data_IF_729251979833
#
_entry.id   IF_729251979833
#
_cell.length_a   1.000
_cell.length_b   1.000
_cell.length_c   1.000
_cell.angle_alpha   90.00
_cell.angle_beta   90.00
_cell.angle_gamma   90.00
#
_symmetry.space_group_name_H-M   'P 1'
#
loop_
_entity.id
_entity.type
_entity.pdbx_description
1 polymer ?
#
# COMPACT_ATOMS: atom_id res chain seq x y z
N UNK A 1 -16.50 4.58 -11.99
CA UNK A 1 -15.80 5.39 -12.59
C UNK A 1 -14.58 4.10 -13.36
N UNK A 2 -14.86 2.49 -13.26
CA UNK A 2 -14.29 1.64 -13.99
C UNK A 2 -14.97 1.33 -15.12
N UNK A 3 -16.45 1.44 -15.18
CA UNK A 3 -17.34 1.19 -15.95
C UNK A 3 -16.93 1.43 -17.75
N UNK A 4 -17.18 0.18 -18.09
CA UNK A 4 -17.06 0.28 -19.63
C UNK A 4 -15.64 0.23 -20.56
N UNK A 5 -14.46 -0.38 -19.14
CA UNK A 5 -13.57 -0.96 -19.30
C UNK A 5 -13.40 -2.07 -19.31
N UNK A 6 -12.49 -2.27 -20.19
CA UNK A 6 -12.05 -4.16 -20.32
C UNK A 6 -11.10 -4.61 -19.05
N UNK A 7 -11.42 -5.95 -18.89
CA UNK A 7 -10.78 -6.78 -18.15
C UNK A 7 -9.50 -6.31 -17.51
N UNK A 8 -8.83 -6.79 -18.66
CA UNK A 8 -7.39 -6.29 -18.54
C UNK A 8 -7.16 -4.85 -17.78
N UNK A 9 -7.41 -4.07 -18.18
CA UNK A 9 -7.90 -2.31 -18.23
C UNK A 9 -8.11 -2.13 -16.35
N UNK A 10 -8.79 -2.49 -16.24
CA UNK A 10 -9.83 -3.01 -14.76
C UNK A 10 -8.76 -3.49 -14.23
N UNK A 11 -8.11 -4.41 -14.61
CA UNK A 11 -6.36 -4.94 -13.75
C UNK A 11 -5.44 -4.53 -13.66
N UNK A 12 -5.29 -3.52 -14.30
CA UNK A 12 -3.96 -2.79 -14.11
C UNK A 12 -4.39 -1.88 -13.20
N UNK A 13 -5.66 -1.10 -13.23
CA UNK A 13 -5.85 0.01 -12.26
C UNK A 13 -6.05 -0.54 -11.25
N UNK A 14 -6.32 -1.69 -10.83
CA UNK A 14 -6.51 -2.42 -9.65
C UNK A 14 -4.74 -3.00 -9.18
N UNK A 15 -4.04 -3.34 -9.96
CA UNK A 15 -2.89 -3.15 -9.43
C UNK A 15 -1.87 -2.02 -9.11
N UNK A 16 -2.30 -1.01 -9.74
CA UNK A 16 -1.82 0.19 -9.50
C UNK A 16 -2.06 0.70 -8.19
N UNK A 17 -3.29 0.88 -7.59
CA UNK A 17 -3.57 0.52 -6.55
C UNK A 17 -3.62 -0.05 -5.32
N UNK A 18 -3.04 -1.26 -5.74
CA UNK A 18 -3.12 -2.23 -4.39
C UNK A 18 -1.24 -2.10 -4.20
N UNK A 19 -0.78 -1.80 -5.38
CA UNK A 19 0.80 -1.61 -5.11
C UNK A 19 1.03 -0.19 -4.23
N UNK A 20 0.57 0.71 -4.60
CA UNK A 20 0.21 1.74 -3.90
C UNK A 20 -0.24 2.10 -2.19
N UNK A 21 -1.24 1.52 -2.24
CA UNK A 21 -1.90 1.61 -0.89
C UNK A 21 -0.92 0.36 0.16
N UNK A 22 -0.80 -0.52 -0.60
CA UNK A 22 0.13 -1.34 0.61
C UNK A 22 1.86 -0.60 1.15
N UNK A 23 2.14 -0.06 0.16
CA UNK A 23 3.55 0.38 -0.08
C UNK A 23 3.43 2.10 1.20
N UNK A 24 1.85 2.76 1.08
CA UNK A 24 1.62 3.97 1.76
C UNK A 24 0.87 2.85 2.98
N UNK A 25 0.54 2.31 3.59
CA UNK A 25 -0.21 1.13 4.52
C UNK A 25 1.58 0.82 5.53
N UNK A 26 2.21 1.70 6.12
CA UNK A 26 3.15 1.91 6.95
C UNK A 26 2.60 2.62 8.31
N UNK A 27 2.47 1.91 9.46
CA UNK A 27 2.20 2.22 10.74
C UNK A 27 1.48 3.68 11.00
N UNK A 28 0.50 3.59 11.35
CA UNK A 28 0.06 5.01 11.26
C UNK A 28 0.24 5.78 12.58
N UNK A 29 0.70 5.07 13.78
CA UNK A 29 0.64 5.74 14.59
C UNK A 29 -0.47 5.29 15.92
N UNK A 30 -0.71 6.25 16.97
CA UNK A 30 -1.81 6.11 18.05
C UNK A 30 -2.61 6.99 17.67
N UNK A 31 -1.81 7.93 17.25
CA UNK A 31 -2.74 9.72 17.03
C UNK A 31 -3.69 9.95 15.51
N UNK A 32 -2.87 9.40 14.93
CA UNK A 32 -2.92 9.66 13.09
C UNK A 32 -4.70 9.36 13.16
N UNK A 33 -5.27 10.10 12.50
CA UNK A 33 -7.36 9.66 12.28
C UNK A 33 -7.08 10.62 10.28
N UNK A 34 -8.21 9.90 9.91
CA UNK A 34 -8.22 10.56 8.39
C UNK A 34 -9.78 10.64 8.34
N UNK A 35 -10.38 11.95 8.18
CA UNK A 35 -11.24 11.91 7.67
C UNK A 35 -11.87 11.85 5.98
N UNK A 36 -12.70 10.99 6.37
CA UNK A 36 -13.08 10.83 4.51
C UNK A 36 -13.72 12.31 3.93
N UNK A 37 -13.28 12.39 2.80
CA UNK A 37 -14.14 13.47 1.89
C UNK A 37 -13.80 13.27 1.04
N UNK A 38 -14.82 13.52 0.12
CA UNK A 38 -15.26 13.51 -1.44
C UNK A 38 -14.27 14.18 -2.61
N UNK A 39 -13.65 15.52 -1.71
CA UNK A 39 -12.78 15.48 -2.28
C UNK A 39 -11.61 15.68 -2.32
N UNK A 40 -10.49 15.61 -2.60
CA UNK A 40 -9.26 15.51 -2.47
C UNK A 40 -9.14 17.35 -2.39
N UNK A 41 -7.63 17.61 -1.45
CA UNK A 41 -7.17 18.98 -1.28
C UNK A 41 -6.40 19.16 -2.53
N UNK A 42 -6.35 20.41 -3.23
CA UNK A 42 -5.75 20.40 -4.43
C UNK A 42 -3.90 21.07 -4.45
N UNK A 43 -3.83 21.30 -2.86
CA UNK A 43 -3.07 20.85 -2.31
C UNK A 43 -1.76 19.97 -2.37
N UNK A 44 -2.91 18.27 -2.35
CA UNK A 44 -2.03 17.02 -2.55
C UNK A 44 -1.86 16.46 -4.01
N UNK A 45 -2.26 17.43 -5.10
CA UNK A 45 -1.86 17.07 -6.17
C UNK A 45 -0.53 17.72 -6.53
N UNK A 46 0.08 16.58 -7.39
CA UNK A 46 1.68 17.30 -8.01
C UNK A 46 1.42 18.55 -8.64
N UNK A 47 1.93 19.33 -8.42
CA UNK A 47 2.59 20.74 -8.70
C UNK A 47 2.45 20.79 -10.25
N UNK A 48 2.87 19.83 -11.20
CA UNK A 48 3.40 19.90 -12.46
C UNK A 48 2.40 19.35 -13.50
N UNK A 49 0.83 18.93 -12.65
CA UNK A 49 -0.28 19.06 -13.72
C UNK A 49 -0.41 20.63 -14.43
N UNK A 50 0.19 21.66 -14.11
CA UNK A 50 -0.34 22.42 -14.92
C UNK A 50 0.46 22.94 -15.64
N UNK A 51 1.82 22.51 -15.96
CA UNK A 51 2.79 23.03 -16.60
C UNK A 51 2.86 22.69 -17.82
N UNK A 52 2.42 21.42 -18.25
CA UNK A 52 2.46 20.73 -19.88
C UNK A 52 1.22 21.93 -20.39
N UNK A 53 -0.28 21.32 -19.85
CA UNK A 53 -0.97 21.81 -20.54
C UNK A 53 -1.65 23.81 -20.17
N UNK A 54 -0.85 23.98 -19.61
CA UNK A 54 -0.80 25.75 -19.82
C UNK A 54 0.33 25.89 -20.69
N UNK A 55 1.74 25.07 -20.81
CA UNK A 55 2.16 25.69 -22.12
C UNK A 55 1.63 25.37 -23.63
N UNK A 56 1.01 24.35 -23.21
CA UNK A 56 0.24 23.65 -24.25
C UNK A 56 -0.68 24.92 -24.78
N UNK A 57 -1.59 25.07 -24.05
CA UNK A 57 -3.06 26.18 -23.94
C UNK A 57 -2.02 27.72 -24.40
N UNK A 58 -1.10 27.60 -23.97
CA UNK A 58 0.00 29.55 -23.70
C UNK A 58 0.41 29.08 -25.54
N UNK A 59 0.98 28.26 -26.12
CA UNK A 59 1.90 27.71 -27.38
C UNK A 59 0.41 27.92 -28.05
N UNK A 60 -0.67 27.56 -27.51
CA UNK A 60 -2.26 27.67 -28.93
C UNK A 60 -2.62 28.90 -28.52
N UNK A 61 -2.49 29.67 -28.09
CA UNK A 61 -2.97 30.98 -27.72
C UNK A 61 -1.65 31.99 -28.26
N UNK A 62 -0.57 31.80 -28.49
CA UNK A 62 0.70 32.41 -29.10
C UNK A 62 0.60 31.93 -30.56
N UNK A 63 -0.08 30.71 -31.15
CA UNK A 63 -0.62 30.12 -32.16
C UNK A 63 -1.71 31.17 -33.34
N UNK A 64 -3.03 31.87 -32.23
CA UNK A 64 -4.00 32.38 -32.62
C UNK A 64 -3.83 33.72 -32.89
N UNK A 65 -2.17 34.36 -32.40
CA UNK A 65 -2.65 35.88 -32.37
C UNK A 65 -3.77 37.08 -31.97
N UNK A 66 -3.09 38.11 -31.24
CA UNK A 66 -4.12 38.94 -30.26
C UNK A 66 -5.24 39.22 -31.29
N UNK A 67 -6.46 39.16 -30.87
CA UNK A 67 -7.60 39.86 -31.21
C UNK A 67 -8.08 41.07 -30.02
N UNK A 68 -7.84 42.37 -31.07
CA UNK A 68 -8.09 43.01 -30.54
C UNK A 68 -9.65 43.76 -30.59
N UNK A 69 -10.25 43.76 -29.60
CA UNK A 69 -11.39 44.36 -29.14
C UNK A 69 -11.40 45.64 -28.78
N UNK A 70 -12.72 46.09 -30.03
CA UNK A 70 -12.90 47.87 -30.02
C UNK A 70 -13.59 47.91 -29.06
N UNK A 71 -13.05 49.39 -28.93
CA UNK A 71 -13.97 49.93 -27.31
C UNK A 71 -15.23 50.53 -27.75
N UNK A 72 -16.33 50.44 -27.11
CA UNK A 72 -17.47 51.39 -27.02
C UNK A 72 -17.80 51.60 -25.45
N UNK A 73 -17.75 53.19 -25.24
CA UNK A 73 -18.12 53.51 -23.65
C UNK A 73 -19.78 53.90 -23.67
N UNK A 74 -19.96 53.24 -22.51
CA UNK A 74 -21.81 53.81 -22.56
C UNK A 74 -22.73 53.72 -20.87
N UNK A 75 -22.11 54.65 -19.90
CA UNK A 75 -22.57 54.47 -18.31
C UNK A 75 -24.05 54.05 -18.36
N UNK A 76 -24.85 54.03 -17.16
CA UNK A 76 -25.96 54.02 -16.78
C UNK A 76 -26.16 53.14 -15.75
N UNK A 77 -25.73 52.99 -14.55
CA UNK A 77 -26.41 52.41 -13.40
C UNK A 77 -28.13 52.55 -13.07
N UNK A 78 -28.87 52.17 -12.05
CA UNK A 78 -29.08 50.64 -11.49
C UNK A 78 -30.63 50.41 -11.67
N UNK A 79 -31.21 49.08 -11.92
CA UNK A 79 -32.18 48.64 -11.50
C UNK A 79 -31.83 46.97 -11.31
N UNK A 80 -32.44 46.94 -9.94
CA UNK A 80 -33.15 45.35 -9.81
C UNK A 80 -33.85 45.15 -8.34
N UNK A 81 -34.82 45.49 -7.35
CA UNK A 81 -35.51 44.62 -6.22
C UNK A 81 -36.39 44.13 -7.24
N UNK A 82 -36.22 42.52 -7.00
CA UNK A 82 -37.46 41.97 -7.09
C UNK A 82 -36.69 40.38 -6.06
N UNK A 83 -37.21 40.14 -5.40
CA UNK A 83 -37.32 38.49 -4.35
C UNK A 83 -38.40 37.89 -5.09
N UNK A 84 -38.71 36.54 -4.98
CA UNK A 84 -38.84 35.43 -5.73
C UNK A 84 -40.06 35.00 -5.43
N UNK A 85 -40.20 34.45 -6.94
CA UNK A 85 -41.60 33.56 -6.57
C UNK A 85 -41.53 31.60 -7.03
N UNK A 86 -41.83 31.56 -5.64
CA UNK A 86 -42.46 30.13 -4.95
C UNK A 86 -42.54 29.06 -6.47
N UNK A 87 -41.99 27.75 -6.61
CA UNK A 87 -43.12 26.70 -7.16
C UNK A 87 -42.48 25.64 -6.50
N UNK A 88 -43.44 24.77 -6.17
CA UNK A 88 -43.04 23.38 -5.86
C UNK A 88 -42.87 22.10 -6.73
N UNK A 89 -42.51 21.18 -6.47
CA UNK A 89 -42.27 19.43 -6.53
C UNK A 89 -41.81 18.84 -5.52
N UNK A 90 -42.64 17.22 -5.58
CA UNK A 90 -42.52 16.18 -4.89
C UNK A 90 -41.51 15.30 -5.50
N UNK A 91 -41.79 14.32 -4.95
CA UNK A 91 -41.16 13.67 -3.65
C UNK A 91 -39.91 12.46 -4.24
N UNK A 92 -38.64 13.08 -3.40
CA UNK A 92 -37.69 11.46 -3.82
C UNK A 92 -36.17 11.63 -3.25
N UNK A 93 -36.47 11.86 -1.77
CA UNK A 93 -34.93 12.02 -1.25
C UNK A 93 -34.97 11.17 -0.22
N UNK A 94 -33.84 10.21 -0.72
CA UNK A 94 -33.07 9.10 -0.17
C UNK A 94 -32.61 10.29 1.00
N UNK A 95 -32.40 10.02 2.53
CA UNK A 95 -32.31 10.56 3.57
C UNK A 95 -31.13 10.70 3.61
N UNK A 96 -30.42 11.69 2.88
CA UNK A 96 -29.18 11.78 3.29
C UNK A 96 -28.37 11.95 4.80
N UNK A 97 -27.70 10.50 5.77
CA UNK A 97 -27.64 10.33 6.55
C UNK A 97 -26.11 11.50 7.18
N UNK A 98 -27.04 12.79 7.50
CA UNK A 98 -26.22 13.27 7.90
C UNK A 98 -25.57 13.04 9.12
N UNK A 99 -24.26 11.87 9.16
CA UNK A 99 -23.53 11.70 10.32
C UNK A 99 -22.34 12.35 9.96
N UNK A 100 -21.77 12.97 10.92
CA UNK A 100 -19.86 13.37 11.06
C UNK A 100 -19.32 12.48 10.29
N UNK A 101 -18.29 12.09 9.19
CA UNK A 101 -17.76 11.14 8.76
C UNK A 101 -17.20 10.56 9.97
N UNK A 102 -17.41 9.40 10.28
CA UNK A 102 -16.52 8.40 11.04
C UNK A 102 -14.82 8.84 10.60
N UNK A 103 -13.93 9.42 11.75
CA UNK A 103 -12.84 9.43 11.56
C UNK A 103 -12.18 7.91 11.68
N UNK A 104 -11.48 7.36 10.52
CA UNK A 104 -10.98 6.26 10.20
C UNK A 104 -9.77 6.68 10.80
N UNK A 105 -8.74 5.10 11.70
CA UNK A 105 -7.64 5.34 11.93
C UNK A 105 -6.85 4.43 10.89
N UNK A 106 -5.26 4.04 11.40
CA UNK A 106 -4.50 3.14 11.45
C UNK A 106 -4.83 2.64 9.98
N UNK A 107 -4.34 0.81 9.77
CA UNK A 107 -4.07 0.49 8.09
C UNK A 107 -5.62 1.07 7.31
N UNK A 108 -6.72 1.10 7.94
CA UNK A 108 -8.12 1.86 7.66
C UNK A 108 -8.08 2.64 7.27
N UNK A 109 -8.16 3.88 8.08
CA UNK A 109 -7.76 5.38 7.34
C UNK A 109 -6.74 5.45 5.97
N UNK A 110 -6.05 4.59 6.55
CA UNK A 110 -4.48 4.41 5.47
C UNK A 110 -4.97 4.02 4.15
N UNK A 111 -5.62 3.33 4.54
CA UNK A 111 -6.37 2.66 2.91
C UNK A 111 -7.11 3.33 2.05
N UNK A 112 -8.30 3.81 3.05
CA UNK A 112 -9.48 4.84 2.08
C UNK A 112 -8.75 6.47 1.78
N UNK A 113 -7.92 6.53 2.70
CA UNK A 113 -6.91 7.51 2.25
C UNK A 113 -6.34 7.64 0.61
N UNK A 114 -5.41 6.66 0.88
CA UNK A 114 -4.96 5.82 -0.59
C UNK A 114 -5.95 5.78 -1.69
N UNK A 115 -6.76 4.90 -1.05
CA UNK A 115 -7.94 4.88 -2.26
C UNK A 115 -8.18 6.19 -2.68
N UNK A 116 -8.97 7.25 -2.20
CA UNK A 116 -9.18 8.63 -2.59
C UNK A 116 -8.25 9.63 -3.07
N UNK A 117 -7.24 9.44 -3.01
CA UNK A 117 -5.86 9.95 -3.44
C UNK A 117 -5.60 9.59 -4.96
N UNK A 118 -6.34 7.94 -5.07
CA UNK A 118 -6.13 7.37 -6.19
C UNK A 118 -7.52 8.05 -7.49
N UNK A 119 -8.33 7.69 -6.64
CA UNK A 119 -9.31 8.21 -7.45
C UNK A 119 -9.52 9.87 -7.61
N UNK A 120 -8.93 10.88 -7.16
CA UNK A 120 -8.42 12.03 -7.46
C UNK A 120 -7.58 11.90 -8.29
N UNK A 121 -6.53 10.76 -8.81
CA UNK A 121 -5.79 11.17 -9.56
C UNK A 121 -4.55 11.57 -9.65
N UNK A 122 -3.80 11.36 -7.77
CA UNK A 122 -2.83 12.09 -7.59
C UNK A 122 -1.43 11.81 -8.12
N UNK A 123 -2.11 10.19 -8.58
CA UNK A 123 -0.71 9.69 -8.94
C UNK A 123 -0.81 9.36 -10.48
N UNK A 124 -1.71 10.10 -11.34
CA UNK A 124 -1.76 9.84 -12.43
C UNK A 124 -1.29 10.97 -13.23
N UNK A 125 -0.60 10.69 -14.48
CA UNK A 125 -0.60 11.69 -15.72
C UNK A 125 -0.94 12.12 -16.39
N UNK A 126 -3.02 11.64 -16.46
CA UNK A 126 -3.57 11.74 -17.22
C UNK A 126 -4.59 12.26 -16.41
N UNK A 127 -5.36 13.52 -16.57
CA UNK A 127 -6.52 14.15 -16.41
C UNK A 127 -7.62 13.18 -16.39
N UNK A 128 -7.88 12.86 -17.66
CA UNK A 128 -8.69 11.78 -18.32
C UNK A 128 -8.99 10.45 -17.59
N UNK A 129 -7.53 9.90 -17.22
CA UNK A 129 -7.38 8.58 -16.69
C UNK A 129 -6.98 8.62 -15.55
N UNK A 130 -8.02 9.07 -14.23
CA UNK A 130 -7.37 9.25 -12.46
C UNK A 130 -7.05 7.70 -12.23
N UNK A 131 -7.51 6.84 -12.67
CA UNK A 131 -7.20 5.70 -12.26
C UNK A 131 -6.12 5.12 -12.34
N UNK A 132 -5.06 5.46 -12.27
CA UNK A 132 -3.93 4.87 -12.58
C UNK A 132 -2.33 5.54 -11.75
N UNK A 133 -1.32 4.88 -12.03
CA UNK A 133 -0.51 5.33 -10.92
C UNK A 133 1.04 5.56 -11.58
N UNK A 134 1.62 6.49 -13.00
CA UNK A 134 2.21 6.77 -13.34
C UNK A 134 3.72 7.13 -13.23
N UNK A 135 4.74 6.14 -12.91
CA UNK A 135 6.26 6.73 -12.68
C UNK A 135 6.31 7.95 -13.21
N UNK A 136 6.12 9.08 -13.68
CA UNK A 136 6.44 9.99 -14.19
C UNK A 136 5.64 11.09 -12.96
N UNK A 137 4.90 10.32 -12.27
CA UNK A 137 4.10 11.24 -11.30
C UNK A 137 4.81 10.72 -9.92
N UNK A 138 4.54 9.75 -10.06
CA UNK A 138 5.09 9.25 -8.64
C UNK A 138 6.50 9.19 -8.33
N UNK A 139 7.49 10.04 -9.04
CA UNK A 139 8.36 10.20 -8.89
C UNK A 139 8.22 11.90 -8.23
N UNK A 140 7.37 12.65 -8.47
CA UNK A 140 6.81 13.59 -7.88
C UNK A 140 6.46 13.61 -6.87
N UNK A 141 6.13 12.70 -6.27
CA UNK A 141 5.14 12.28 -4.54
C UNK A 141 6.70 13.02 -3.53
N UNK A 142 5.85 14.14 -2.90
CA UNK A 142 7.06 13.98 -2.08
C UNK A 142 6.15 14.27 -0.65
N UNK A 143 6.83 14.78 0.38
CA UNK A 143 6.00 14.66 1.99
C UNK A 143 5.03 16.17 2.17
N UNK A 144 5.18 16.69 0.81
CA UNK A 144 3.83 17.66 1.21
C UNK A 144 2.39 17.06 0.29
N UNK A 145 2.84 16.39 -0.98
CA UNK A 145 1.86 15.47 -1.34
C UNK A 145 0.84 14.75 -0.55
N UNK A 146 1.87 14.13 0.44
CA UNK A 146 1.62 13.28 1.02
C UNK A 146 0.69 13.84 2.08
N UNK A 147 1.23 15.11 2.85
CA UNK A 147 0.41 15.92 4.02
C UNK A 147 -0.59 16.11 3.24
N UNK A 148 -0.94 16.17 2.36
CA UNK A 148 -2.81 16.43 2.04
C UNK A 148 -3.39 15.67 1.72
N UNK A 149 -2.89 14.31 1.10
CA UNK A 149 -3.49 12.65 1.08
C UNK A 149 -3.71 12.25 2.29
N UNK A 150 -3.24 12.39 3.53
CA UNK A 150 -3.55 12.26 4.61
C UNK A 150 -3.68 12.77 5.73
N UNK A 151 -4.05 14.16 5.80
CA UNK A 151 -4.30 15.37 6.36
C UNK A 151 -3.32 15.39 7.60
N UNK A 152 -2.30 15.06 7.20
CA UNK A 152 -1.53 15.50 8.49
C UNK A 152 -0.74 16.88 8.69
N UNK A 153 -1.28 16.95 9.93
CA UNK A 153 -1.20 18.02 10.89
C UNK A 153 -0.04 18.12 11.98
N UNK A 154 0.18 19.04 12.75
CA UNK A 154 0.80 18.89 14.07
C UNK A 154 -0.17 18.03 14.85
N UNK A 155 -1.28 18.54 14.98
CA UNK A 155 -2.45 17.93 15.88
C UNK A 155 -2.88 16.59 15.03
N UNK A 156 -2.66 16.15 13.96
CA UNK A 156 -2.79 15.29 13.51
C UNK A 156 -1.59 14.32 12.65
N UNK A 157 -0.29 13.66 13.41
CA UNK A 157 0.35 13.60 13.15
C UNK A 157 0.88 12.32 12.91
N UNK A 158 1.17 11.80 11.53
CA UNK A 158 1.88 10.64 10.87
C UNK A 158 2.65 9.95 11.32
N UNK A 159 3.38 9.34 11.56
CA UNK A 159 4.64 8.70 11.87
C UNK A 159 4.99 8.33 10.38
N UNK A 160 6.46 8.37 9.71
CA UNK A 160 6.94 8.24 8.66
C UNK A 160 6.53 8.94 7.60
N UNK A 161 6.31 9.46 7.25
CA UNK A 161 5.82 10.36 6.09
C UNK A 161 6.53 10.72 4.76
N UNK A 162 7.79 10.94 5.43
CA UNK A 162 9.32 11.26 4.48
C UNK A 162 9.43 9.81 3.86
N UNK A 163 9.41 8.60 4.89
CA UNK A 163 9.91 7.23 4.46
C UNK A 163 8.73 7.04 3.05
N UNK A 164 7.71 6.96 3.33
CA UNK A 164 6.41 7.28 2.20
C UNK A 164 6.65 7.59 0.94
N UNK A 165 7.17 9.13 1.45
CA UNK A 165 7.23 10.07 0.04
C UNK A 165 8.23 9.18 -0.63
N UNK A 166 9.23 8.86 -0.15
CA UNK A 166 10.70 8.13 -0.74
C UNK A 166 10.27 7.54 -1.05
N UNK A 167 9.55 6.12 -0.27
CA UNK A 167 8.92 5.28 -1.36
C UNK A 167 8.50 5.33 -2.83
N UNK A 168 7.74 6.42 -2.78
CA UNK A 168 6.90 5.91 -3.49
C UNK A 168 7.24 6.91 -5.11
N UNK A 169 8.37 8.06 -4.90
CA UNK A 169 9.26 8.23 -5.46
C UNK A 169 10.09 7.28 -6.32
N UNK A 170 10.68 6.71 -5.28
CA UNK A 170 11.92 5.36 -5.60
C UNK A 170 10.60 4.80 -6.57
N UNK A 171 9.81 4.29 -6.36
CA UNK A 171 8.85 3.13 -7.23
C UNK A 171 8.59 3.87 -8.49
N UNK A 172 8.58 5.27 -8.69
CA UNK A 172 8.52 5.87 -9.98
C UNK A 172 9.95 5.43 -10.65
N UNK A 173 11.21 5.61 -10.21
CA UNK A 173 12.10 5.43 -10.80
C UNK A 173 12.64 4.00 -11.36
N UNK A 174 11.96 3.00 -10.42
CA UNK A 174 12.06 1.34 -10.75
C UNK A 174 11.60 1.01 -11.79
N UNK A 175 10.11 1.83 -11.98
CA UNK A 175 9.00 1.23 -12.82
C UNK A 175 9.73 2.28 -14.06
N UNK A 176 10.13 3.55 -14.06
CA UNK A 176 10.85 4.35 -15.28
C UNK A 176 11.86 2.84 -15.98
N UNK A 177 12.80 2.74 -15.27
CA UNK A 177 13.72 1.72 -15.84
C UNK A 177 13.42 0.31 -16.16
N UNK A 178 12.20 -0.03 -15.46
CA UNK A 178 11.97 -1.46 -15.82
C UNK A 178 11.36 -1.07 -17.17
N UNK A 179 11.17 -0.32 -17.71
CA UNK A 179 9.67 0.05 -18.47
C UNK A 179 10.89 0.42 -19.63
N UNK A 180 11.88 0.82 -19.46
CA UNK A 180 12.88 1.19 -20.83
C UNK A 180 13.92 0.11 -20.49
N UNK A 181 13.74 -0.77 -20.00
CA UNK A 181 14.69 -2.29 -20.33
C UNK A 181 13.59 -3.35 -20.70
N UNK A 182 12.60 -2.78 -20.72
CA UNK A 182 11.46 -4.43 -21.20
C UNK A 182 10.36 -4.01 -22.14
N UNK A 183 10.11 -2.17 -22.33
CA UNK A 183 9.40 -2.12 -22.81
C UNK A 183 8.05 -2.10 -22.22
N UNK A 184 6.73 -1.09 -23.00
CA UNK A 184 5.10 -1.01 -21.96
C UNK A 184 5.22 0.18 -21.32
N UNK A 185 3.83 0.20 -20.26
CA UNK A 185 3.79 1.43 -20.07
C UNK A 185 4.56 1.29 -18.34
N UNK A 186 5.32 2.60 -18.12
CA UNK A 186 6.04 2.50 -16.57
C UNK A 186 4.96 3.08 -15.54
N UNK A 187 4.43 1.73 -15.22
CA UNK A 187 2.95 1.91 -13.97
C UNK A 187 3.15 0.14 -13.20
N UNK A 188 2.63 0.41 -11.81
CA UNK A 188 2.32 -0.98 -11.33
C UNK A 188 1.70 -2.18 -11.76
N UNK A 189 0.81 -1.46 -12.84
CA UNK A 189 -0.43 -2.35 -13.46
C UNK A 189 0.69 -3.15 -14.22
N UNK A 190 1.78 -2.35 -15.28
CA UNK A 190 2.18 -3.65 -16.07
C UNK A 190 3.17 -5.08 -15.13
N UNK A 191 3.03 -5.24 -13.93
CA UNK A 191 3.03 -6.49 -13.11
C UNK A 191 1.98 -7.54 -14.17
N UNK A 192 0.10 -6.76 -13.68
CA UNK A 192 -0.27 -7.92 -14.40
C UNK A 192 -0.12 -8.06 -16.18
N UNK A 193 0.71 -7.68 -16.69
CA UNK A 193 0.87 -7.56 -18.14
C UNK A 193 1.47 -8.97 -18.16
N UNK A 194 2.71 -8.63 -17.23
CA UNK A 194 3.96 -9.85 -17.02
C UNK A 194 3.23 -11.42 -16.60
N UNK A 195 2.83 -11.36 -15.38
CA UNK A 195 2.23 -12.47 -14.99
C UNK A 195 1.15 -12.97 -16.34
N UNK A 196 0.21 -12.59 -16.40
CA UNK A 196 -0.84 -12.87 -17.65
C UNK A 196 -0.87 -12.84 -18.96
N UNK A 197 0.58 -12.98 -19.18
CA UNK A 197 0.80 -12.24 -20.79
C UNK A 197 -0.21 -11.37 -21.51
N UNK A 198 -0.39 -10.09 -20.61
CA UNK A 198 -1.18 -9.06 -21.18
C UNK A 198 -2.65 -9.46 -21.24
N UNK A 199 -3.07 -10.82 -20.29
CA UNK A 199 -4.75 -10.95 -19.94
C UNK A 199 -5.13 -12.55 -20.54
N UNK A 200 -3.72 -13.10 -21.37
CA UNK A 200 -4.10 -14.13 -21.72
C UNK A 200 -3.84 -15.71 -21.08
N UNK A 201 -3.12 -15.38 -20.22
CA UNK A 201 -2.90 -16.30 -19.00
C UNK A 201 -3.50 -16.26 -17.39
N UNK A 202 -4.30 -17.33 -18.00
CA UNK A 202 -5.33 -17.12 -16.73
C UNK A 202 -5.12 -18.46 -15.20
N UNK A 203 -3.77 -18.85 -15.43
CA UNK A 203 -3.20 -19.59 -14.17
C UNK A 203 -2.09 -19.12 -13.94
N UNK A 204 -1.93 -19.13 -12.43
CA UNK A 204 -0.16 -18.80 -11.91
C UNK A 204 -0.53 -19.53 -10.84
N UNK A 205 1.45 -19.46 -10.18
CA UNK A 205 1.76 -20.08 -9.06
C UNK A 205 1.75 -19.04 -7.78
N UNK A 206 1.28 -18.92 -6.64
CA UNK A 206 1.59 -18.02 -5.75
C UNK A 206 3.38 -17.43 -5.67
N UNK A 207 4.30 -18.75 -5.96
CA UNK A 207 5.61 -18.56 -5.66
C UNK A 207 5.92 -17.32 -6.95
N UNK A 208 5.50 -17.63 -8.43
CA UNK A 208 5.61 -16.88 -9.35
C UNK A 208 5.30 -15.92 -9.22
N UNK A 209 4.13 -15.30 -8.52
CA UNK A 209 3.55 -13.85 -8.36
C UNK A 209 4.34 -12.94 -7.08
N UNK A 210 4.93 -13.89 -6.46
CA UNK A 210 6.05 -13.32 -5.47
C UNK A 210 7.37 -13.26 -5.86
N UNK A 211 7.62 -14.12 -6.49
CA UNK A 211 8.99 -14.01 -7.30
C UNK A 211 9.28 -12.59 -8.42
N UNK A 212 8.00 -12.30 -9.10
CA UNK A 212 7.82 -10.83 -10.43
C UNK A 212 7.78 -9.86 -9.12
N UNK A 213 6.62 -9.51 -8.33
CA UNK A 213 6.91 -8.88 -6.85
C UNK A 213 8.05 -8.20 -6.61
N UNK A 214 8.92 -9.57 -6.06
CA UNK A 214 10.63 -9.68 -5.55
C UNK A 214 11.36 -8.84 -6.43
N UNK A 215 11.33 -9.23 -7.60
CA UNK A 215 12.26 -8.93 -8.64
C UNK A 215 11.70 -7.31 -9.28
N UNK A 216 10.84 -7.22 -9.44
CA UNK A 216 10.40 -5.59 -9.60
C UNK A 216 10.15 -4.48 -8.74
N UNK A 217 10.17 -4.96 -7.33
CA UNK A 217 9.95 -3.92 -6.35
C UNK A 217 11.72 -3.59 -5.97
N UNK A 218 12.48 -5.12 -5.50
CA UNK A 218 13.53 -4.94 -4.61
C UNK A 218 14.49 -3.69 -4.65
N UNK A 219 14.45 -3.25 -5.67
CA UNK A 219 15.59 -1.87 -5.85
C UNK A 219 14.45 -0.53 -5.23
N UNK A 220 13.99 -0.64 -4.70
CA UNK A 220 12.72 0.25 -4.16
C UNK A 220 12.96 0.54 -2.74
N UNK A 221 13.88 -0.88 -1.84
CA UNK A 221 14.25 -0.77 -0.63
C UNK A 221 15.62 -0.31 -0.83
N UNK A 222 16.06 0.83 -0.10
CA UNK A 222 17.43 0.99 0.41
C UNK A 222 18.25 1.13 1.33
N UNK A 223 17.08 0.94 2.18
CA UNK A 223 17.33 -0.30 3.86
C UNK A 223 17.76 -1.52 3.75
N UNK A 224 18.14 -2.22 4.73
CA UNK A 224 18.25 -3.86 5.09
C UNK A 224 19.73 -4.16 4.52
N UNK A 225 19.50 -5.50 4.34
CA UNK A 225 21.51 -6.10 4.48
C UNK A 225 22.02 -6.27 3.18
N UNK A 226 22.75 -6.85 2.63
CA UNK A 226 23.22 -6.88 1.27
C UNK A 226 23.63 -7.77 1.37
N UNK A 227 23.65 -8.89 0.48
CA UNK A 227 23.73 -10.62 0.23
C UNK A 227 24.61 -10.42 -0.99
N UNK A 228 25.57 -11.06 -0.53
CA UNK A 228 26.74 -10.98 -2.10
C UNK A 228 26.86 -9.62 -2.74
N UNK A 229 27.06 -8.61 -2.03
CA UNK A 229 26.98 -7.33 -2.39
C UNK A 229 26.13 -6.48 -2.77
N UNK A 230 24.66 -7.27 -3.40
CA UNK A 230 23.13 -6.76 -3.81
C UNK A 230 22.56 -6.25 -2.82
N UNK A 231 22.38 -5.24 -2.44
CA UNK A 231 21.07 -5.23 -1.50
C UNK A 231 19.80 -6.19 -1.91
N UNK A 232 19.34 -6.52 -0.18
CA UNK A 232 18.80 -7.67 -0.29
C UNK A 232 17.35 -7.27 0.57
N UNK A 233 17.36 -6.01 1.01
CA UNK A 233 15.84 -5.80 2.04
C UNK A 233 16.08 -6.41 2.94
N UNK A 234 15.24 -6.72 3.06
CA UNK A 234 14.62 -7.69 4.35
C UNK A 234 15.10 -8.73 4.99
N UNK A 235 16.10 -9.16 4.63
CA UNK A 235 16.86 -10.57 4.64
C UNK A 235 18.00 -9.92 5.69
N UNK A 236 18.40 -10.84 7.03
CA UNK A 236 19.05 -10.45 8.21
C UNK A 236 19.87 -11.59 8.56
N UNK A 237 21.09 -11.41 8.84
CA UNK A 237 21.56 -12.65 8.96
C UNK A 237 21.66 -13.36 10.61
N UNK A 238 21.56 -14.61 10.59
CA UNK A 238 21.31 -15.20 11.65
C UNK A 238 22.49 -16.35 11.86
N UNK A 239 23.04 -16.73 13.06
CA UNK A 239 24.17 -17.66 13.62
C UNK A 239 23.68 -18.93 13.05
N UNK A 240 22.06 -19.70 13.57
CA UNK A 240 21.54 -20.71 12.97
C UNK A 240 20.98 -20.70 11.62
N UNK A 241 20.95 -19.59 10.99
CA UNK A 241 20.09 -19.92 9.56
C UNK A 241 21.15 -20.67 8.22
N UNK A 242 20.57 -21.49 8.07
CA UNK A 242 20.97 -22.28 6.92
C UNK A 242 21.56 -23.68 7.69
N UNK A 243 22.14 -23.89 8.92
CA UNK A 243 22.75 -24.78 10.02
C UNK A 243 22.42 -26.12 9.55
N UNK A 244 20.48 -26.30 9.21
CA UNK A 244 20.12 -27.48 9.10
C UNK A 244 18.51 -27.37 8.68
N UNK A 245 18.06 -28.31 7.48
CA UNK A 245 17.22 -28.42 7.21
C UNK A 245 16.46 -27.64 5.87
N UNK A 246 17.02 -27.48 5.34
CA UNK A 246 16.95 -27.08 3.07
C UNK A 246 17.08 -28.68 2.91
N UNK A 247 16.66 -28.24 2.14
CA UNK A 247 16.37 -29.83 0.75
C UNK A 247 17.33 -29.48 -0.24
N UNK A 248 18.14 -28.21 -0.05
CA UNK A 248 19.02 -27.51 -1.13
C UNK A 248 19.84 -27.18 -0.47
N UNK A 249 21.18 -27.33 -1.53
CA UNK A 249 22.61 -26.96 -1.52
C UNK A 249 22.69 -25.43 -1.96
N UNK A 250 22.31 -23.82 -1.60
CA UNK A 250 22.48 -23.11 -2.15
C UNK A 250 23.46 -22.33 -1.14
N UNK A 251 24.55 -21.88 -1.82
CA UNK A 251 25.99 -22.01 -1.75
C UNK A 251 25.61 -19.84 -0.93
N UNK A 252 24.27 -19.33 -1.54
CA UNK A 252 24.09 -17.67 -1.58
C UNK A 252 23.25 -17.83 0.14
N UNK A 253 22.41 -19.05 0.55
CA UNK A 253 21.61 -18.12 1.58
C UNK A 253 21.99 -18.74 2.71
N UNK A 254 23.10 -19.82 2.85
CA UNK A 254 23.66 -19.76 4.38
C UNK A 254 23.70 -19.05 5.15
N UNK A 255 23.25 -18.80 6.55
CA UNK A 255 23.11 -17.95 7.24
C UNK A 255 22.60 -16.58 7.23
N UNK A 256 21.38 -16.67 6.16
CA UNK A 256 20.58 -15.11 5.75
C UNK A 256 18.86 -15.86 6.48
N UNK A 257 18.07 -15.40 6.40
CA UNK A 257 16.91 -15.37 6.83
C UNK A 257 16.20 -14.25 5.71
N UNK A 258 15.71 -14.95 5.07
CA UNK A 258 14.72 -13.96 3.96
C UNK A 258 13.08 -13.77 4.28
N UNK A 259 12.77 -12.58 5.30
CA UNK A 259 11.53 -12.29 5.57
C UNK A 259 10.84 -11.95 4.00
N UNK A 260 11.45 -10.91 3.53
CA UNK A 260 10.78 -9.93 2.66
C UNK A 260 9.34 -9.43 2.76
N UNK A 261 8.90 -8.91 4.28
CA UNK A 261 7.94 -9.00 4.31
C UNK A 261 6.46 -8.24 3.94
N UNK A 262 7.21 -7.19 3.26
CA UNK A 262 6.19 -6.37 2.34
C UNK A 262 6.33 -6.78 0.83
N UNK A 263 6.65 -7.62 0.55
CA UNK A 263 6.76 -8.34 -0.88
C UNK A 263 5.56 -9.76 -0.77
N UNK A 264 5.80 -10.42 0.56
CA UNK A 264 4.61 -11.20 1.00
C UNK A 264 3.64 -10.50 1.23
N UNK A 265 3.08 -9.69 1.77
CA UNK A 265 2.41 -9.10 1.87
C UNK A 265 1.58 -8.43 0.54
N UNK A 266 2.36 -7.82 -0.45
CA UNK A 266 1.92 -7.70 -1.51
C UNK A 266 1.21 -8.66 -2.12
N UNK A 267 2.22 -9.68 -2.23
CA UNK A 267 1.71 -10.63 -3.21
C UNK A 267 -0.10 -11.49 -3.01
N UNK A 268 -0.18 -11.45 -1.37
CA UNK A 268 -1.23 -11.85 -0.60
C UNK A 268 -2.58 -10.48 -1.49
N UNK A 269 -2.16 -9.31 -0.71
CA UNK A 269 -3.00 -8.13 -1.70
C UNK A 269 -3.17 -8.33 -3.24
N UNK A 270 -2.26 -8.87 -4.20
CA UNK A 270 -2.69 -9.15 -5.43
C UNK A 270 -3.29 -10.54 -5.75
N UNK A 271 -3.60 -11.34 -5.15
CA UNK A 271 -4.80 -12.46 -5.05
C UNK A 271 -5.81 -11.93 -5.85
N UNK A 272 -6.73 -11.17 -5.11
CA UNK A 272 -7.66 -10.65 -5.91
C UNK A 272 -7.96 -10.11 -6.60
N UNK A 273 -6.92 -9.02 -7.31
CA UNK A 273 -7.08 -8.50 -8.68
C UNK A 273 -7.15 -9.36 -9.46
N UNK A 274 -6.18 -10.83 -9.24
CA UNK A 274 -6.04 -11.98 -10.36
C UNK A 274 -7.18 -12.05 -9.85
N UNK A 275 -7.75 -12.41 -9.16
CA UNK A 275 -8.90 -13.51 -9.14
C UNK A 275 -10.09 -12.64 -9.29
N UNK A 276 -10.13 -11.67 -9.71
CA UNK A 276 -11.74 -10.73 -10.39
C UNK A 276 -11.15 -10.34 -11.64
N UNK A 277 -10.08 -10.58 -12.28
CA UNK A 277 -9.12 -10.65 -13.36
C UNK A 277 -9.88 -12.23 -14.38
N UNK A 278 -10.49 -12.96 -13.26
CA UNK A 278 -10.76 -14.39 -14.01
C UNK A 278 -9.06 -15.38 -13.84
N UNK A 279 -7.71 -14.95 -13.28
CA UNK A 279 -6.37 -15.67 -12.97
C UNK A 279 -6.69 -16.05 -11.96
N UNK A 280 -6.49 -17.59 -11.75
CA UNK A 280 -6.26 -18.53 -10.94
C UNK A 280 -4.79 -18.91 -10.38
N UNK A 281 -5.01 -18.51 -9.15
CA UNK A 281 -3.51 -18.53 -8.58
C UNK A 281 -3.55 -19.69 -7.03
N UNK A 282 -2.55 -20.99 -7.63
CA UNK A 282 -2.46 -22.02 -7.44
C UNK A 282 -1.10 -22.09 -6.21
N UNK A 283 -1.42 -23.01 -5.12
CA UNK A 283 -0.15 -23.10 -4.53
C UNK A 283 0.35 -21.90 -3.59
N UNK A 284 -1.45 -21.65 -2.73
CA UNK A 284 -0.92 -20.20 -1.78
C UNK A 284 -0.27 -20.63 -0.57
N UNK A 285 0.13 -21.90 0.11
CA UNK A 285 0.95 -22.45 1.13
C UNK A 285 2.09 -22.59 1.22
N UNK A 286 2.89 -22.07 -0.17
CA UNK A 286 3.95 -21.72 -0.25
C UNK A 286 3.99 -20.24 0.04
N UNK A 287 3.28 -19.39 0.22
CA UNK A 287 3.72 -17.79 0.42
C UNK A 287 4.04 -18.25 1.86
N UNK A 288 5.08 -17.34 2.77
CA UNK A 288 4.97 -17.63 4.17
C UNK A 288 3.93 -16.43 4.94
N UNK A 289 3.88 -17.03 6.01
CA UNK A 289 3.29 -16.11 7.01
C UNK A 289 4.04 -14.41 7.01
N UNK A 290 3.05 -13.61 8.06
CA UNK A 290 4.22 -12.66 7.72
C UNK A 290 4.57 -11.83 9.27
N UNK A 291 6.08 -11.89 8.89
CA UNK A 291 6.73 -11.39 10.43
C UNK A 291 6.78 -10.30 10.83
N UNK A 292 5.53 -9.92 11.34
CA UNK A 292 5.11 -8.64 11.72
C UNK A 292 4.67 -8.66 12.84
N UNK A 293 4.25 -7.49 13.70
CA UNK A 293 3.99 -7.21 15.34
C UNK A 293 2.83 -7.94 15.95
N UNK A 294 1.70 -7.73 14.96
CA UNK A 294 0.68 -8.23 15.44
C UNK A 294 1.12 -9.55 15.38
N UNK A 295 1.17 -10.59 14.63
CA UNK A 295 1.71 -11.79 14.10
C UNK A 295 2.61 -12.24 15.31
N UNK A 296 3.68 -11.60 15.82
CA UNK A 296 4.57 -11.91 16.77
C UNK A 296 4.27 -11.70 18.08
N UNK A 297 3.55 -10.41 17.84
CA UNK A 297 3.04 -10.24 19.28
C UNK A 297 2.04 -11.28 19.77
N UNK A 298 0.98 -11.51 19.25
CA UNK A 298 0.28 -12.33 19.68
C UNK A 298 0.90 -14.00 20.18
N UNK A 299 1.80 -14.57 19.89
CA UNK A 299 2.87 -15.20 19.78
C UNK A 299 3.70 -14.96 21.49
N UNK A 300 3.85 -13.86 21.68
CA UNK A 300 4.54 -13.62 22.92
C UNK A 300 3.87 -13.28 24.26
N UNK A 301 2.24 -12.48 23.56
CA UNK A 301 1.46 -11.93 24.98
C UNK A 301 0.59 -13.54 24.76
N UNK A 302 0.45 -14.24 24.19
CA UNK A 302 -0.19 -15.85 24.44
C UNK A 302 0.88 -16.87 25.29
N UNK A 303 2.45 -16.07 25.67
CA UNK A 303 3.09 -17.01 26.08
C UNK A 303 3.58 -17.76 25.59
N UNK A 304 3.71 -18.17 24.22
CA UNK A 304 3.97 -19.07 23.40
C UNK A 304 5.45 -18.90 22.89
N UNK A 305 5.92 -17.81 22.92
CA UNK A 305 7.46 -16.96 22.75
C UNK A 305 7.97 -16.37 24.30
N UNK A 306 8.59 -16.54 24.65
CA UNK A 306 9.25 -16.06 25.85
C UNK A 306 10.60 -15.95 25.71
N UNK A 307 10.99 -14.42 26.02
CA UNK A 307 12.00 -14.19 25.86
C UNK A 307 12.73 -14.98 27.17
N UNK A 308 14.17 -15.38 27.05
CA UNK A 308 15.37 -15.48 28.37
C UNK A 308 15.23 -14.98 29.13
N UNK A 309 15.35 -13.47 28.71
CA UNK A 309 15.85 -12.14 30.22
C UNK A 309 14.10 -11.30 29.46
N UNK A 310 13.48 -11.44 30.27
CA UNK A 310 12.36 -10.33 30.43
C UNK A 310 12.54 -8.56 30.03
N UNK A 311 13.59 -8.23 30.52
CA UNK A 311 14.24 -6.80 30.41
C UNK A 311 14.36 -6.64 28.46
N UNK A 312 14.38 -7.65 28.01
CA UNK A 312 14.25 -7.53 26.85
C UNK A 312 13.26 -7.04 25.77
N UNK A 313 12.06 -7.14 26.10
CA UNK A 313 11.29 -6.25 26.17
C UNK A 313 10.61 -4.90 26.68
N UNK A 314 11.99 -4.34 27.26
CA UNK A 314 11.96 -2.91 27.73
C UNK A 314 12.93 -2.14 26.53
N UNK A 315 13.79 -2.88 25.98
CA UNK A 315 14.40 -2.38 24.67
C UNK A 315 13.70 -1.95 23.45
N UNK A 316 14.14 -0.83 22.74
CA UNK A 316 14.18 -0.54 21.77
C UNK A 316 15.28 -1.14 21.00
N UNK A 317 14.71 -2.22 20.02
CA UNK A 317 15.15 -2.87 18.83
C UNK A 317 15.38 -2.33 17.37
N UNK A 318 16.37 -2.89 16.83
CA UNK A 318 16.42 -2.37 15.30
C UNK A 318 15.80 -3.41 14.78
N UNK A 319 15.39 -3.82 13.33
CA UNK A 319 14.86 -4.93 12.63
C UNK A 319 15.95 -5.83 12.31
N UNK A 320 17.19 -5.34 11.87
CA UNK A 320 18.77 -6.11 11.79
C UNK A 320 19.24 -6.93 13.12
N UNK A 321 18.98 -6.36 14.32
CA UNK A 321 19.12 -7.03 15.61
C UNK A 321 18.87 -8.28 15.75
N UNK A 322 19.67 -9.48 16.00
CA UNK A 322 19.65 -10.86 16.39
C UNK A 322 18.16 -11.52 17.19
N UNK A 323 18.20 -10.35 17.82
CA UNK A 323 16.91 -10.70 18.95
C UNK A 323 15.45 -10.74 17.97
N UNK A 324 15.37 -9.34 17.14
CA UNK A 324 14.08 -9.46 16.43
C UNK A 324 13.81 -10.37 15.06
N UNK A 325 15.44 -10.73 14.66
CA UNK A 325 15.35 -11.60 13.68
C UNK A 325 15.16 -13.07 14.16
N UNK A 326 15.48 -13.33 15.41
CA UNK A 326 15.03 -14.56 15.68
C UNK A 326 13.49 -14.76 16.21
N UNK A 327 13.18 -13.42 16.36
CA UNK A 327 11.85 -13.37 16.95
C UNK A 327 10.78 -13.59 15.79
N UNK A 328 10.83 -12.88 14.70
CA UNK A 328 10.24 -12.71 12.93
C UNK A 328 10.68 -14.35 12.58
N UNK A 329 11.28 -15.21 12.92
CA UNK A 329 11.77 -16.26 12.33
C UNK A 329 10.77 -17.24 13.22
N UNK A 330 10.82 -17.03 14.37
CA UNK A 330 10.15 -17.96 15.20
C UNK A 330 8.33 -17.30 14.51
N UNK A 331 7.86 -16.74 14.31
CA UNK A 331 6.82 -16.08 14.21
C UNK A 331 6.28 -16.64 12.72
N UNK A 332 7.41 -16.74 11.64
CA UNK A 332 7.02 -17.49 10.55
C UNK A 332 6.49 -18.84 10.58
N UNK A 333 7.32 -19.23 11.26
CA UNK A 333 7.00 -21.05 11.75
C UNK A 333 5.80 -21.43 12.33
N UNK A 334 5.64 -20.92 13.59
CA UNK A 334 4.57 -20.51 14.52
C UNK A 334 3.09 -20.63 13.86
N UNK A 335 3.20 -19.34 12.77
CA UNK A 335 1.83 -19.46 12.04
C UNK A 335 1.98 -20.65 11.12
N UNK A 336 2.66 -21.54 10.54
CA UNK A 336 2.63 -22.52 10.07
C UNK A 336 1.64 -23.91 10.92
N UNK A 337 2.30 -23.64 11.92
CA UNK A 337 2.17 -24.75 13.23
C UNK A 337 0.54 -24.26 13.74
N UNK A 338 0.50 -22.94 13.77
CA UNK A 338 -0.97 -22.38 14.09
C UNK A 338 -2.04 -22.88 13.16
N UNK A 339 -1.78 -22.73 11.53
CA UNK A 339 -2.69 -22.77 10.42
C UNK A 339 -2.60 -24.36 10.65
N UNK A 340 -2.70 -25.05 11.02
CA UNK A 340 -2.43 -26.76 10.72
C UNK A 340 -3.46 -27.06 12.27
N UNK A 341 -3.39 -25.79 13.34
CA UNK A 341 -4.07 -26.36 14.46
C UNK A 341 -5.54 -25.82 14.37
N UNK A 342 -5.71 -24.58 13.45
CA UNK A 342 -6.92 -24.10 13.55
C UNK A 342 -7.72 -24.30 12.41
N UNK A 343 -7.10 -25.11 11.58
CA UNK A 343 -7.54 -26.29 10.60
C UNK A 343 -8.18 -27.22 11.11
N UNK A 344 -7.23 -28.18 12.12
CA UNK A 344 -7.82 -29.15 12.36
C UNK A 344 -9.35 -29.15 13.24
N UNK A 345 -8.80 -27.76 14.00
CA UNK A 345 -10.19 -27.23 15.29
C UNK A 345 -11.23 -27.11 14.15
N UNK A 346 -11.63 -26.54 12.88
CA UNK A 346 -12.28 -26.08 12.84
C UNK A 346 -12.97 -27.22 11.59
N UNK A 347 -12.47 -27.89 11.69
CA UNK A 347 -12.60 -29.40 10.38
C UNK A 347 -12.59 -28.99 8.60
N UNK A 348 -11.47 -27.71 8.61
CA UNK A 348 -11.08 -27.44 7.49
C UNK A 348 -9.71 -27.69 6.78
N UNK A 349 -9.98 -27.77 5.23
CA UNK A 349 -8.35 -28.15 4.87
C UNK A 349 -7.50 -26.67 4.39
N UNK A 350 -6.82 -27.11 4.03
CA UNK A 350 -5.64 -25.96 3.43
C UNK A 350 -5.91 -25.08 2.09
N UNK A 351 -7.04 -25.68 1.23
CA UNK A 351 -7.98 -24.97 0.28
C UNK A 351 -8.99 -24.91 0.41
N UNK A 352 -9.79 -24.83 1.33
CA UNK A 352 -10.80 -24.11 2.26
C UNK A 352 -10.56 -22.70 3.36
N UNK A 353 -9.46 -23.45 4.29
CA UNK A 353 -8.95 -22.20 5.01
C UNK A 353 -7.80 -22.00 4.41
N UNK A 354 -6.98 -20.92 3.68
CA UNK A 354 -5.56 -21.11 3.02
C UNK A 354 -4.96 -19.77 4.21
N UNK A 355 -3.80 -19.74 4.31
CA UNK A 355 -2.99 -19.10 5.35
C UNK A 355 -3.09 -17.60 5.42
N UNK A 356 -3.53 -17.25 4.21
CA UNK A 356 -4.09 -15.35 3.98
C UNK A 356 -5.69 -15.61 4.78
N UNK A 357 -5.87 -16.09 5.14
CA UNK A 357 -7.41 -16.42 5.75
C UNK A 357 -7.09 -16.66 7.10
N UNK A 358 -6.26 -17.24 7.38
CA UNK A 358 -6.17 -17.20 9.06
C UNK A 358 -5.49 -15.92 9.60
N UNK A 359 -4.26 -15.05 8.82
CA UNK A 359 -3.99 -13.71 8.91
C UNK A 359 -4.63 -12.40 9.04
N UNK A 360 -5.40 -12.46 8.05
CA UNK A 360 -6.66 -11.94 7.94
C UNK A 360 -7.44 -11.59 8.90
N UNK A 361 -8.49 -12.54 9.16
CA UNK A 361 -9.53 -13.13 9.27
C UNK A 361 -9.21 -13.47 11.14
N UNK A 362 -7.98 -13.91 11.23
CA UNK A 362 -7.24 -14.70 12.61
C UNK A 362 -6.11 -13.84 13.30
N UNK A 363 -5.25 -13.99 13.29
CA UNK A 363 -3.52 -14.01 13.94
C UNK A 363 -3.87 -12.18 14.09
N UNK A 364 -4.10 -11.59 12.79
CA UNK A 364 -4.46 -10.03 12.95
C UNK A 364 -4.82 -9.52 13.78
N UNK A 365 -6.30 -9.58 14.03
CA UNK A 365 -7.50 -9.21 15.06
C UNK A 365 -7.39 -9.44 16.15
N UNK A 366 -6.89 -11.00 16.44
CA UNK A 366 -6.55 -11.34 17.63
C UNK A 366 -5.59 -10.82 18.27
N UNK A 367 -4.41 -10.58 17.88
CA UNK A 367 -3.03 -9.78 18.07
C UNK A 367 -2.88 -8.37 18.18
N UNK A 368 -4.18 -7.60 17.32
CA UNK A 368 -4.67 -6.22 18.28
C UNK A 368 -5.50 -6.35 19.20
N UNK A 369 -6.51 -7.30 19.76
CA UNK A 369 -7.76 -7.31 20.43
C UNK A 369 -6.64 -7.55 22.08
N UNK A 370 -5.52 -8.51 21.80
CA UNK A 370 -5.11 -9.40 22.55
C UNK A 370 -3.99 -7.99 23.11
N UNK A 371 -3.20 -7.21 22.19
CA UNK A 371 -2.16 -6.22 22.82
C UNK A 371 -3.28 -4.74 23.22
N UNK A 372 -4.36 -4.87 22.81
CA UNK A 372 -5.39 -3.67 23.38
C UNK A 372 -5.80 -4.24 24.68
N UNK A 373 -5.95 -5.40 25.30
CA UNK A 373 -6.58 -5.85 26.39
C UNK A 373 -5.29 -5.78 27.39
N UNK A 374 -4.20 -6.13 27.46
CA UNK A 374 -2.56 -6.14 28.24
C UNK A 374 -1.92 -4.44 28.42
N UNK A 375 -2.11 -4.05 27.13
CA UNK A 375 -1.62 -2.70 26.88
C UNK A 375 -2.86 -1.54 26.57
N UNK A 376 -3.42 -0.84 27.20
CA UNK A 376 -4.61 -0.18 26.84
C UNK A 376 -4.35 0.89 25.84
N UNK A 377 -3.19 1.51 25.46
CA UNK A 377 -2.55 1.81 24.03
C UNK A 377 -2.53 0.74 22.89
N UNK A 378 -3.10 -0.32 22.87
CA UNK A 378 -2.81 -1.33 21.68
C UNK A 378 -1.25 -1.68 20.88
N UNK A 379 -0.67 -0.95 21.91
CA UNK A 379 0.92 -1.24 21.43
C UNK A 379 1.50 -2.34 21.59
N UNK A 380 2.29 -3.41 20.41
CA UNK A 380 3.03 -4.63 20.45
C UNK A 380 3.66 -4.69 21.70
N UNK A 381 4.04 -6.13 22.17
CA UNK A 381 4.23 -6.20 23.06
C UNK A 381 6.68 -5.72 22.83
N UNK A 382 6.77 -5.62 22.16
CA UNK A 382 8.16 -5.16 21.45
C UNK A 382 8.24 -4.27 20.81
N UNK A 383 9.13 -3.03 21.36
CA UNK A 383 9.54 -2.01 20.92
C UNK A 383 10.44 -1.96 19.47
N UNK A 384 9.95 -1.46 18.21
CA UNK A 384 10.87 -1.71 17.34
C UNK A 384 11.35 -0.20 16.62
N UNK A 385 12.41 0.02 16.63
CA UNK A 385 12.96 1.34 15.89
C UNK A 385 12.56 1.21 14.43
N UNK A 386 11.26 1.73 13.96
CA UNK A 386 10.85 1.38 12.36
C UNK A 386 10.84 2.82 12.18
N UNK A 387 11.95 3.06 10.52
CA UNK A 387 11.60 4.28 9.50
C UNK A 387 10.32 4.09 8.78
N UNK A 388 9.15 3.11 8.86
CA UNK A 388 8.09 3.16 8.16
C UNK A 388 8.39 2.61 7.01
N UNK A 389 9.54 2.15 6.77
CA UNK A 389 9.98 0.82 5.71
C UNK A 389 10.26 -0.72 6.07
N UNK A 390 10.75 -0.69 7.25
CA UNK A 390 10.35 -2.15 7.76
C UNK A 390 9.13 -2.11 8.49
N UNK A 391 8.12 -3.37 8.20
CA UNK A 391 6.66 -3.36 8.49
C UNK A 391 6.31 -4.31 9.66
#
# INVERSE_FOLDING_TARGET
MLAGRSVAEIARARFDLTVLSVLLDAGAGSRWSYTERQAIDAAALPVQRHASDELLALLDQAAKGPVVPATADGDTGPTAAKQPTVAEASPGAAAAVGGTPAALARSEGLGVASLRAFMAGVFSASQSDPLRADAATLKLVDPAVLRGVFQVTPANPLVGLEGRAGLVSRLGDVLAADAAGHGGEARPGRLYDLLTAGGTRTQLSATELLGAVLRLLSPIFTSGSRVQGLPAGDVWPHRWAGAATGSGNDPTTGGWVPFHKLGQWLAYSLLEPLQWAGVQVSGLDALTGLAEYRNGGLFIDCGVIVPRDPRDLARTWKAGDEFIVEWRALTVTLLDELATLVRQRLGKTAEELPLACILEGGTWAAGRELAAELRGDGAPPLRIDSDGTVF
#
